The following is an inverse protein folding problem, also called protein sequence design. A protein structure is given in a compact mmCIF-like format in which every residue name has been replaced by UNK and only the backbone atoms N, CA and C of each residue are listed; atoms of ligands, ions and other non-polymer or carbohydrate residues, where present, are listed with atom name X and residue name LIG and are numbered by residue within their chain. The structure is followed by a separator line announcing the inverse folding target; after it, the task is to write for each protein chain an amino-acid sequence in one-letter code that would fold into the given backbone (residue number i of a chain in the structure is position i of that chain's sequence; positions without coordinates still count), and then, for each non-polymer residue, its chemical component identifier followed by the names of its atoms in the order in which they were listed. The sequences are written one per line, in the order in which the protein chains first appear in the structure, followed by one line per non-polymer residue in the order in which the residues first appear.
data_IF_750752648932
#
_entry.id   IF_750752648932
#
_cell.length_a   1.000
_cell.length_b   1.000
_cell.length_c   1.000
_cell.angle_alpha   90.00
_cell.angle_beta   90.00
_cell.angle_gamma   90.00
#
_symmetry.space_group_name_H-M   'P 1'
#
loop_
_entity.id
_entity.type
_entity.pdbx_description
1 polymer ?
#
# COMPACT_ATOMS: atom_id res chain seq x y z
N UNK A 1 43.58 -55.35 -33.44
CA UNK A 1 42.71 -56.55 -33.29
C UNK A 1 43.98 -56.93 -31.25
N UNK A 2 42.67 -57.35 -30.77
CA UNK A 2 42.74 -57.88 -29.15
C UNK A 2 44.28 -58.10 -28.82
N UNK A 3 44.17 -58.20 -27.48
CA UNK A 3 43.80 -57.73 -25.91
C UNK A 3 44.38 -57.59 -24.99
N UNK A 4 43.83 -56.90 -23.87
CA UNK A 4 44.75 -56.68 -22.58
C UNK A 4 45.28 -58.09 -21.65
N UNK A 5 45.71 -57.92 -20.27
CA UNK A 5 45.22 -57.58 -19.25
C UNK A 5 46.47 -57.03 -18.12
N UNK A 6 45.46 -56.38 -17.31
CA UNK A 6 45.89 -56.18 -15.46
C UNK A 6 47.36 -56.63 -14.73
N UNK A 7 47.57 -56.31 -13.79
CA UNK A 7 47.20 -56.02 -12.30
C UNK A 7 47.77 -55.03 -11.20
N UNK A 8 47.31 -55.21 -10.22
CA UNK A 8 47.04 -54.07 -9.03
C UNK A 8 48.35 -54.28 -7.69
N UNK A 9 48.52 -53.14 -7.60
CA UNK A 9 48.59 -53.24 -5.85
C UNK A 9 49.49 -51.69 -5.23
N UNK A 10 48.71 -51.45 -3.81
CA UNK A 10 49.78 -50.33 -3.60
C UNK A 10 49.10 -49.09 -2.87
N UNK A 11 49.09 -49.42 -1.19
CA UNK A 11 47.96 -48.61 -0.02
C UNK A 11 48.19 -46.72 -0.37
N UNK A 12 46.87 -46.43 0.54
CA UNK A 12 46.50 -45.27 0.70
C UNK A 12 47.64 -44.25 2.03
N UNK A 13 47.64 -42.96 1.54
CA UNK A 13 48.36 -42.17 2.74
C UNK A 13 47.23 -41.25 3.51
N UNK A 14 46.72 -41.56 4.66
CA UNK A 14 46.35 -40.82 5.44
C UNK A 14 46.27 -39.29 5.81
N UNK A 15 45.64 -38.43 5.24
CA UNK A 15 45.30 -36.94 5.77
C UNK A 15 44.83 -36.45 6.30
N UNK A 16 45.03 -36.31 7.47
CA UNK A 16 44.59 -35.49 8.97
C UNK A 16 44.14 -34.28 8.67
N UNK A 17 42.70 -33.69 8.61
CA UNK A 17 42.17 -32.46 8.18
C UNK A 17 41.24 -32.27 9.56
N UNK A 18 41.36 -32.46 10.29
CA UNK A 18 40.01 -31.83 11.04
C UNK A 18 39.70 -30.55 11.38
N UNK A 19 38.83 -30.21 10.83
CA UNK A 19 38.66 -28.57 11.01
C UNK A 19 37.35 -28.13 10.26
N UNK A 20 36.64 -29.13 10.01
CA UNK A 20 34.73 -29.10 9.90
C UNK A 20 34.21 -28.69 10.83
N UNK A 21 34.93 -28.15 12.13
CA UNK A 21 33.82 -27.20 13.44
C UNK A 21 33.64 -26.08 13.61
N UNK A 22 34.62 -25.40 12.78
CA UNK A 22 34.91 -24.05 12.78
C UNK A 22 34.13 -23.49 11.23
N UNK A 23 34.05 -23.81 10.16
CA UNK A 23 32.96 -23.48 9.31
C UNK A 23 31.56 -23.32 9.26
N UNK A 24 31.04 -24.28 10.82
CA UNK A 24 29.57 -24.47 10.44
C UNK A 24 29.03 -23.10 11.38
N UNK A 25 30.17 -22.45 12.05
CA UNK A 25 28.98 -21.47 12.78
C UNK A 25 29.23 -19.60 11.83
N UNK A 26 29.66 -19.78 11.05
CA UNK A 26 30.22 -18.86 10.11
C UNK A 26 28.60 -18.52 8.81
N UNK A 27 28.01 -19.92 8.79
CA UNK A 27 27.05 -20.00 8.29
C UNK A 27 25.79 -19.55 8.32
N UNK A 28 25.79 -19.88 10.08
CA UNK A 28 24.56 -19.43 10.64
C UNK A 28 24.12 -17.82 10.76
N UNK A 29 25.64 -17.10 11.16
CA UNK A 29 25.77 -15.69 11.05
C UNK A 29 24.82 -14.84 10.01
N UNK A 30 25.58 -15.66 8.68
CA UNK A 30 25.50 -14.49 7.62
C UNK A 30 23.88 -15.01 7.49
N UNK A 31 23.42 -16.29 7.35
CA UNK A 31 21.67 -16.69 7.14
C UNK A 31 20.82 -15.98 8.14
N UNK A 32 21.13 -15.12 9.25
CA UNK A 32 20.35 -14.39 10.30
C UNK A 32 20.40 -12.92 9.58
N UNK A 33 21.40 -12.54 9.15
CA UNK A 33 21.48 -10.68 8.96
C UNK A 33 21.08 -10.41 7.51
N UNK A 34 20.68 -11.72 6.68
CA UNK A 34 20.36 -12.29 4.93
C UNK A 34 18.64 -11.72 5.61
N UNK A 35 18.10 -12.32 6.70
CA UNK A 35 16.39 -12.63 6.85
C UNK A 35 16.23 -11.06 7.19
N UNK A 36 16.86 -10.27 8.32
CA UNK A 36 16.48 -8.65 8.79
C UNK A 36 16.57 -7.77 7.50
N UNK A 37 17.46 -7.87 6.36
CA UNK A 37 17.31 -7.16 5.73
C UNK A 37 16.54 -7.18 4.62
N UNK A 38 15.33 -7.88 4.71
CA UNK A 38 13.97 -8.36 3.80
C UNK A 38 12.93 -7.65 4.16
N UNK A 39 13.40 -6.05 4.19
CA UNK A 39 12.38 -4.86 3.71
C UNK A 39 11.11 -5.39 3.98
N UNK A 40 10.09 -4.97 4.89
CA UNK A 40 8.87 -4.94 4.61
C UNK A 40 8.43 -4.12 3.68
N UNK A 41 8.03 -5.10 2.58
CA UNK A 41 7.44 -4.58 1.25
C UNK A 41 6.04 -3.54 1.27
N UNK A 42 6.60 -2.03 1.43
CA UNK A 42 5.51 -1.38 1.06
C UNK A 42 4.11 -1.26 1.11
N UNK A 43 3.11 -2.21 1.91
CA UNK A 43 2.23 -2.56 1.18
C UNK A 43 1.25 -1.56 0.57
N UNK A 44 0.73 -2.00 -0.71
CA UNK A 44 -0.18 -1.13 -1.58
C UNK A 44 -1.35 -0.69 -0.58
N UNK A 45 -1.34 0.93 -0.61
CA UNK A 45 -2.63 1.19 0.29
C UNK A 45 -3.85 1.37 -0.91
N UNK A 46 -4.93 1.00 -0.80
CA UNK A 46 -6.11 1.22 -1.12
C UNK A 46 -6.29 2.68 -1.63
N UNK A 47 -5.89 3.23 -2.72
CA UNK A 47 -6.56 4.26 -3.66
C UNK A 47 -7.58 4.79 -3.97
N UNK A 48 -8.73 5.24 -3.78
CA UNK A 48 -9.82 5.95 -4.39
C UNK A 48 -9.34 6.69 -5.66
N UNK A 49 -9.27 6.67 -6.81
CA UNK A 49 -9.14 7.10 -7.83
C UNK A 49 -10.92 7.78 -9.15
N UNK A 50 -11.10 9.09 -8.54
CA UNK A 50 -12.19 9.10 -9.26
C UNK A 50 -12.11 9.44 -11.06
N UNK A 51 -13.26 8.69 -11.41
CA UNK A 51 -12.65 8.75 -13.01
C UNK A 51 -12.80 9.83 -14.04
N UNK A 52 -12.38 10.58 -14.62
CA UNK A 52 -12.85 11.73 -15.54
C UNK A 52 -14.12 12.25 -16.34
N UNK A 53 -14.71 10.97 -16.01
CA UNK A 53 -16.74 11.16 -16.27
C UNK A 53 -16.89 11.69 -15.42
N UNK A 54 -17.33 11.14 -14.19
CA UNK A 54 -17.77 11.33 -12.96
C UNK A 54 -16.83 12.99 -12.78
N UNK A 55 -15.66 13.36 -12.76
CA UNK A 55 -15.33 14.47 -12.68
C UNK A 55 -16.34 15.54 -13.36
N UNK A 56 -16.55 15.25 -14.46
CA UNK A 56 -17.11 16.43 -15.41
C UNK A 56 -18.64 16.14 -15.08
N UNK A 57 -19.28 15.07 -14.64
CA UNK A 57 -20.71 15.39 -14.36
C UNK A 57 -21.07 16.45 -13.43
N UNK A 58 -19.78 16.33 -12.66
CA UNK A 58 -19.69 17.20 -10.66
C UNK A 58 -19.17 18.59 -11.36
N UNK A 59 -18.76 18.85 -12.59
CA UNK A 59 -18.60 19.96 -13.03
C UNK A 59 -19.88 20.61 -13.44
N UNK A 60 -20.75 19.72 -14.47
CA UNK A 60 -21.95 20.01 -15.57
C UNK A 60 -22.80 20.55 -14.16
N UNK A 61 -23.28 19.68 -12.57
CA UNK A 61 -23.88 20.39 -11.51
C UNK A 61 -23.84 21.08 -10.95
N UNK A 62 -22.59 22.05 -11.13
CA UNK A 62 -22.14 23.22 -10.61
C UNK A 62 -22.65 24.33 -10.96
N UNK A 63 -22.66 24.11 -12.57
CA UNK A 63 -23.22 25.21 -13.67
C UNK A 63 -24.34 25.52 -13.23
N UNK A 64 -25.27 24.86 -12.83
CA UNK A 64 -26.55 25.34 -13.17
C UNK A 64 -27.33 26.33 -11.53
N UNK A 65 -26.61 27.14 -11.36
CA UNK A 65 -26.87 28.47 -10.36
C UNK A 65 -25.86 29.57 -10.11
N UNK A 66 -26.09 30.33 -11.09
CA UNK A 66 -25.02 31.54 -11.65
C UNK A 66 -24.67 31.81 -10.91
N UNK A 67 -25.52 31.97 -9.42
CA UNK A 67 -25.14 33.00 -8.40
C UNK A 67 -24.79 32.33 -7.28
N UNK A 68 -24.57 31.28 -7.58
CA UNK A 68 -23.91 29.87 -6.33
C UNK A 68 -23.14 30.43 -5.49
N UNK A 69 -21.72 31.20 -6.22
CA UNK A 69 -20.69 31.14 -6.14
C UNK A 69 -20.62 32.42 -5.08
N UNK A 70 -21.69 33.43 -5.62
CA UNK A 70 -21.76 34.43 -4.44
C UNK A 70 -22.41 34.19 -3.69
N UNK A 71 -23.52 33.61 -3.42
CA UNK A 71 -24.50 32.73 -2.44
C UNK A 71 -23.47 32.06 -1.45
N UNK A 72 -22.22 30.97 -1.64
CA UNK A 72 -21.63 30.45 -1.09
C UNK A 72 -20.59 31.36 -0.41
N UNK A 73 -20.29 32.56 -0.63
CA UNK A 73 -18.99 33.51 -0.57
C UNK A 73 -20.11 34.30 0.79
N UNK A 74 -21.07 34.43 0.70
CA UNK A 74 -21.92 35.43 1.86
C UNK A 74 -22.46 34.46 2.62
N UNK A 75 -22.64 33.35 2.39
CA UNK A 75 -23.00 31.93 3.64
C UNK A 75 -21.77 31.77 4.72
N UNK A 76 -20.68 31.94 3.62
CA UNK A 76 -18.79 31.25 4.51
C UNK A 76 -19.10 32.74 5.37
N UNK A 77 -19.08 33.48 5.04
CA UNK A 77 -18.96 34.89 5.68
C UNK A 77 -19.94 34.83 6.70
N UNK A 78 -21.14 35.19 6.91
CA UNK A 78 -22.39 35.12 7.79
C UNK A 78 -21.65 33.86 8.80
N UNK A 79 -21.56 32.95 8.39
CA UNK A 79 -20.82 31.46 9.47
C UNK A 79 -19.85 31.89 10.46
N UNK A 80 -18.93 32.33 9.02
CA UNK A 80 -17.41 33.42 10.43
C UNK A 80 -17.77 34.22 11.31
N UNK A 81 -18.67 35.06 11.05
CA UNK A 81 -19.41 36.29 12.06
C UNK A 81 -20.30 35.52 12.73
N UNK A 82 -20.49 34.29 13.13
CA UNK A 82 -21.67 33.72 14.01
C UNK A 82 -23.02 34.61 13.46
N UNK A 83 -22.97 34.82 12.75
CA UNK A 83 -24.67 35.40 12.53
C UNK A 83 -25.50 34.29 11.56
N UNK A 84 -25.09 33.57 10.96
CA UNK A 84 -25.24 32.64 10.41
C UNK A 84 -26.60 31.87 11.04
N UNK A 85 -27.78 32.06 10.91
CA UNK A 85 -29.21 31.01 11.44
C UNK A 85 -30.01 29.98 10.74
N UNK A 86 -30.01 28.73 11.18
CA UNK A 86 -30.31 27.80 10.64
C UNK A 86 -32.16 27.69 11.03
N UNK A 87 -32.73 27.70 9.52
CA UNK A 87 -34.16 27.85 9.64
C UNK A 87 -34.90 26.40 9.78
N UNK A 88 -34.94 25.91 11.04
CA UNK A 88 -35.56 24.72 11.41
C UNK A 88 -36.26 23.49 10.69
N UNK A 89 -37.54 24.59 10.21
CA UNK A 89 -38.49 24.73 9.77
C UNK A 89 -38.00 23.82 8.13
N UNK A 90 -37.36 24.74 7.29
CA UNK A 90 -36.72 24.59 5.78
C UNK A 90 -35.52 23.15 6.51
N UNK A 91 -34.96 23.04 7.31
CA UNK A 91 -34.09 21.96 7.71
C UNK A 91 -34.70 20.81 7.31
N UNK A 92 -35.78 21.17 8.43
CA UNK A 92 -37.07 19.83 8.19
C UNK A 92 -37.81 19.40 6.51
N UNK A 93 -38.19 20.44 6.44
CA UNK A 93 -38.63 19.96 4.58
C UNK A 93 -37.12 19.58 4.02
N UNK A 94 -35.88 19.89 3.92
CA UNK A 94 -35.25 18.89 3.01
C UNK A 94 -34.62 17.82 3.69
N UNK A 95 -35.04 17.18 4.70
CA UNK A 95 -34.49 16.02 5.78
C UNK A 95 -35.45 15.08 4.99
N UNK A 96 -37.26 15.45 5.37
CA UNK A 96 -38.28 14.61 4.84
C UNK A 96 -37.88 13.84 3.98
N UNK A 97 -37.63 14.08 2.57
CA UNK A 97 -36.88 12.87 1.52
C UNK A 97 -36.50 11.74 2.14
N UNK A 98 -35.61 11.69 2.96
CA UNK A 98 -34.56 10.54 3.56
C UNK A 98 -35.36 10.24 4.84
N UNK A 99 -36.56 10.47 4.90
CA UNK A 99 -37.08 9.98 6.70
C UNK A 99 -38.25 9.50 6.14
N UNK A 100 -38.98 9.44 5.04
CA UNK A 100 -40.40 9.70 4.81
C UNK A 100 -40.50 8.21 3.89
N UNK A 101 -40.38 6.61 4.34
CA UNK A 101 -40.72 5.94 3.65
C UNK A 101 -42.22 5.56 3.10
#
# INVERSE_FOLDING_TARGET
MMVKPFYLIGVILVKINDTQRIGAYRTYQQQSEARTNQSTGKRRLDEVQFSAEAMELLGAQRADDPNRAQRIESLKNEVRSGTYEVDSGKLAERLLPFVRE
#
